data_IF_036109494431
#
_entry.id   IF_036109494431
#
_cell.length_a   1.000
_cell.length_b   1.000
_cell.length_c   1.000
_cell.angle_alpha   90.00
_cell.angle_beta   90.00
_cell.angle_gamma   90.00
#
_symmetry.space_group_name_H-M   'P 1'
#
loop_
_entity.id
_entity.type
_entity.pdbx_description
1 polymer ?
#
# COMPACT_ATOMS: atom_id res chain seq x y z
N UNK A 1 12.48 -4.80 30.93
CA UNK A 1 11.67 -3.49 30.62
C UNK A 1 12.60 -2.53 30.82
N UNK A 2 13.93 -1.90 30.29
CA UNK A 2 14.92 -1.29 30.68
C UNK A 2 14.51 0.28 30.43
N UNK A 3 14.25 0.81 31.61
CA UNK A 3 14.12 2.28 31.47
C UNK A 3 14.90 3.12 30.75
N UNK A 4 15.93 2.72 29.91
CA UNK A 4 16.65 3.42 28.70
C UNK A 4 16.68 3.12 27.43
N UNK A 5 15.87 2.47 27.31
CA UNK A 5 15.38 1.98 26.08
C UNK A 5 14.41 3.59 25.25
N UNK A 6 14.67 3.82 23.87
CA UNK A 6 13.91 4.89 23.39
C UNK A 6 12.74 4.21 23.16
N UNK A 7 11.92 4.94 23.33
CA UNK A 7 10.46 4.77 23.26
C UNK A 7 9.96 4.63 21.72
N UNK A 8 9.38 4.17 21.19
CA UNK A 8 9.23 3.97 19.69
C UNK A 8 7.97 4.85 19.02
N UNK A 9 8.54 5.80 18.25
CA UNK A 9 8.05 7.45 17.98
C UNK A 9 6.69 7.40 17.66
N UNK A 10 5.67 6.42 17.33
CA UNK A 10 4.39 6.03 16.89
C UNK A 10 3.32 6.82 17.80
N UNK A 11 3.50 6.86 18.95
CA UNK A 11 2.59 6.90 19.87
C UNK A 11 2.68 8.12 20.40
N UNK A 12 1.66 9.08 19.65
CA UNK A 12 0.80 10.25 20.17
C UNK A 12 1.42 11.95 20.24
N UNK A 13 0.50 12.69 19.74
CA UNK A 13 -0.14 14.14 20.51
C UNK A 13 0.71 14.99 20.45
N UNK A 14 -0.35 16.32 20.33
CA UNK A 14 0.53 17.68 20.26
C UNK A 14 0.47 18.18 21.16
N UNK A 15 2.09 18.91 20.87
CA UNK A 15 2.53 20.11 22.25
C UNK A 15 3.88 21.07 21.91
N UNK A 16 3.35 22.33 21.35
CA UNK A 16 4.60 22.62 20.78
C UNK A 16 5.60 22.63 21.46
N UNK A 17 6.74 23.09 20.69
CA UNK A 17 8.11 23.08 20.86
C UNK A 17 8.34 24.53 19.91
N UNK A 18 9.60 25.60 20.86
CA UNK A 18 10.19 26.34 20.40
C UNK A 18 10.96 25.91 18.95
N UNK A 19 10.81 27.31 18.38
CA UNK A 19 11.47 27.76 17.16
C UNK A 19 12.72 27.19 16.58
N UNK A 20 12.89 26.15 16.64
CA UNK A 20 14.39 25.56 15.63
C UNK A 20 14.05 25.57 13.84
N UNK A 21 15.05 25.80 13.18
CA UNK A 21 14.40 26.21 11.67
C UNK A 21 14.23 25.02 11.20
N UNK A 22 12.90 24.68 10.69
CA UNK A 22 12.02 23.39 10.28
C UNK A 22 12.71 23.15 8.52
N UNK A 23 13.72 21.93 8.92
CA UNK A 23 13.62 21.95 7.27
C UNK A 23 12.32 20.93 7.07
N UNK A 24 11.51 21.00 5.96
CA UNK A 24 10.17 20.24 6.01
C UNK A 24 10.53 19.16 6.15
N UNK A 25 10.07 18.54 7.69
CA UNK A 25 9.84 17.06 7.54
C UNK A 25 9.21 16.01 7.15
N UNK A 26 8.83 16.25 5.49
CA UNK A 26 7.86 15.24 4.99
C UNK A 26 8.92 14.82 3.75
N UNK A 27 9.18 13.41 4.41
CA UNK A 27 9.70 12.77 3.66
C UNK A 27 8.99 12.80 1.85
N UNK A 28 9.71 12.39 0.23
CA UNK A 28 9.36 12.60 -0.59
C UNK A 28 8.04 11.37 -0.54
N UNK A 29 6.86 11.74 -1.13
CA UNK A 29 5.59 10.91 -0.85
C UNK A 29 5.51 10.11 -2.34
N UNK A 30 5.15 9.49 -2.63
CA UNK A 30 4.96 8.15 -3.98
C UNK A 30 3.38 8.01 -4.03
N UNK A 31 1.87 8.21 -5.05
CA UNK A 31 1.33 7.51 -4.58
C UNK A 31 1.20 6.38 -5.63
N UNK A 32 1.31 4.90 -4.65
CA UNK A 32 1.40 3.57 -5.46
C UNK A 32 -0.30 3.68 -6.31
N UNK A 33 -1.35 3.56 -5.87
CA UNK A 33 -2.57 3.50 -6.11
C UNK A 33 -3.24 4.80 -6.28
N UNK A 34 -4.11 5.15 -7.45
CA UNK A 34 -5.06 6.24 -7.68
C UNK A 34 -6.74 6.12 -7.72
N UNK A 35 -7.31 6.55 -7.16
CA UNK A 35 -8.96 6.13 -7.93
C UNK A 35 -9.07 6.85 -9.21
N UNK A 36 -9.55 5.95 -10.18
CA UNK A 36 -9.74 6.35 -11.07
C UNK A 36 -11.05 6.92 -11.81
N UNK A 37 -11.29 8.31 -10.89
CA UNK A 37 -12.05 9.28 -10.98
C UNK A 37 -13.52 9.14 -10.24
N UNK A 38 -14.55 10.61 -10.17
CA UNK A 38 -15.07 10.61 -9.59
C UNK A 38 -16.16 9.25 -9.60
N UNK A 39 -16.22 8.28 -8.60
CA UNK A 39 -17.30 7.05 -8.83
C UNK A 39 -16.55 6.00 -9.40
N UNK A 40 -15.08 6.29 -9.78
CA UNK A 40 -14.56 5.43 -10.81
C UNK A 40 -13.46 4.51 -9.76
N UNK A 41 -12.96 3.25 -9.66
CA UNK A 41 -12.52 2.20 -9.27
C UNK A 41 -11.40 2.74 -7.75
N UNK A 42 -11.96 2.05 -6.56
CA UNK A 42 -11.44 2.49 -5.50
C UNK A 42 -10.65 1.00 -4.89
N UNK A 43 -9.49 2.07 -4.74
CA UNK A 43 -8.23 1.07 -3.89
C UNK A 43 -8.00 0.92 -2.26
N UNK A 44 -8.96 0.14 -1.93
CA UNK A 44 -8.76 -0.18 -0.31
C UNK A 44 -8.15 -1.20 0.33
N UNK A 45 -7.77 -0.71 1.38
CA UNK A 45 -7.54 -2.11 2.31
C UNK A 45 -5.66 -1.80 2.27
N UNK A 46 -4.81 -0.94 2.05
CA UNK A 46 -3.62 -0.94 1.86
C UNK A 46 -2.93 -1.62 2.53
N UNK A 47 -1.85 -2.51 2.10
CA UNK A 47 -0.77 -3.52 3.15
C UNK A 47 0.52 -3.15 2.42
N UNK A 48 1.52 -2.85 3.07
CA UNK A 48 2.78 -3.26 2.53
C UNK A 48 3.94 -4.20 3.71
N UNK A 49 4.22 -4.83 2.47
CA UNK A 49 5.20 -5.99 3.33
C UNK A 49 6.65 -6.24 2.35
N UNK A 50 7.67 -6.11 3.77
CA UNK A 50 9.34 -6.04 3.10
C UNK A 50 9.66 -7.38 3.23
N UNK A 51 10.36 -7.80 1.96
CA UNK A 51 10.64 -9.07 1.96
C UNK A 51 11.89 -9.03 1.52
N UNK A 52 13.02 -9.45 2.46
CA UNK A 52 14.40 -9.10 2.47
C UNK A 52 14.92 -10.02 0.76
N UNK A 53 16.24 -9.23 0.68
CA UNK A 53 16.66 -8.09 1.06
C UNK A 53 16.52 -6.58 0.91
N UNK A 54 15.69 -6.60 -0.05
CA UNK A 54 15.50 -5.12 -0.85
C UNK A 54 14.04 -5.29 -1.61
N UNK A 55 13.33 -6.36 -1.26
CA UNK A 55 12.15 -6.11 -2.05
C UNK A 55 10.99 -5.39 -1.06
N UNK A 56 10.13 -4.93 -1.40
CA UNK A 56 8.77 -4.38 -1.27
C UNK A 56 7.39 -4.28 -2.08
N UNK A 57 6.44 -4.98 -1.32
CA UNK A 57 5.10 -5.50 -2.02
C UNK A 57 4.48 -4.80 -1.55
N UNK A 58 3.54 -3.69 -2.14
CA UNK A 58 2.34 -2.85 -1.98
C UNK A 58 0.99 -3.62 -2.89
N UNK A 59 0.33 -4.31 -1.21
CA UNK A 59 -1.20 -4.34 -2.13
C UNK A 59 -2.47 -3.87 -1.44
N UNK A 60 -3.22 -3.66 -2.94
CA UNK A 60 -4.33 -3.18 -2.27
C UNK A 60 -5.37 -4.15 -3.02
N UNK A 61 -6.71 -3.99 -2.34
CA UNK A 61 -8.03 -4.60 -2.88
C UNK A 61 -8.37 -3.57 -4.18
N UNK A 62 -8.66 -3.53 -5.79
CA UNK A 62 -9.40 -2.82 -6.03
C UNK A 62 -10.66 -3.26 -6.39
N UNK A 63 -11.62 -1.74 -6.35
CA UNK A 63 -12.98 -1.98 -5.96
C UNK A 63 -13.77 -1.45 -6.90
N UNK A 64 -15.31 -1.90 -7.60
CA UNK A 64 -15.80 -0.91 -8.80
C UNK A 64 -16.81 0.17 -7.64
N UNK A 65 -16.63 -0.14 -6.92
CA UNK A 65 -17.78 1.01 -5.76
C UNK A 65 -16.76 1.21 -4.79
N UNK A 66 -17.30 1.95 -3.81
CA UNK A 66 -16.98 2.66 -2.46
C UNK A 66 -17.14 1.72 -1.43
N UNK A 67 -18.15 0.70 -1.24
CA UNK A 67 -18.59 -0.45 -0.75
C UNK A 67 -17.73 -1.63 -0.28
N UNK A 68 -17.68 -2.53 0.64
CA UNK A 68 -16.84 -3.15 0.91
C UNK A 68 -16.94 -4.36 0.02
N UNK A 69 -18.10 -5.12 0.23
CA UNK A 69 -18.18 -6.35 -1.15
C UNK A 69 -17.92 -6.25 -2.30
N UNK A 70 -17.71 -5.04 -2.66
CA UNK A 70 -17.09 -4.57 -4.45
C UNK A 70 -16.28 -5.08 -4.67
N UNK A 71 -15.18 -6.10 -3.93
CA UNK A 71 -14.06 -5.86 -4.02
C UNK A 71 -13.76 -7.07 -5.22
N UNK A 72 -13.05 -6.66 -6.21
CA UNK A 72 -13.28 -7.18 -7.78
C UNK A 72 -11.59 -8.14 -7.54
N UNK A 73 -10.75 -7.57 -7.56
CA UNK A 73 -9.26 -7.46 -7.53
C UNK A 73 -8.29 -7.69 -6.52
N UNK A 74 -7.84 -8.66 -6.33
CA UNK A 74 -6.01 -8.35 -5.25
C UNK A 74 -5.43 -7.47 -6.41
N UNK A 75 -4.87 -6.22 -5.77
CA UNK A 75 -3.34 -5.61 -7.09
C UNK A 75 -2.32 -5.62 -6.10
N UNK A 76 -1.17 -6.19 -7.14
CA UNK A 76 0.22 -5.91 -5.99
C UNK A 76 1.34 -5.09 -6.95
N UNK A 77 1.80 -4.02 -6.48
CA UNK A 77 2.99 -3.43 -7.25
C UNK A 77 4.19 -4.23 -6.13
N UNK A 78 5.53 -4.16 -6.92
CA UNK A 78 6.07 -4.45 -6.43
C UNK A 78 7.96 -3.77 -6.65
N UNK A 79 8.52 -3.01 -5.66
CA UNK A 79 9.32 -2.22 -5.52
C UNK A 79 10.80 -2.46 -4.59
N UNK A 80 11.42 -2.24 -4.99
CA UNK A 80 12.92 -2.11 -4.89
C UNK A 80 13.71 -1.33 -3.84
N UNK A 81 13.90 -1.36 -2.92
CA UNK A 81 14.56 -0.55 -1.19
C UNK A 81 16.12 -0.43 -1.52
N UNK A 82 16.58 0.55 -2.19
CA UNK A 82 17.98 0.89 -2.20
C UNK A 82 18.78 1.20 -0.78
N UNK A 83 18.03 1.44 0.41
CA UNK A 83 18.42 1.74 1.35
C UNK A 83 18.29 3.28 1.71
N UNK A 84 17.46 3.81 0.69
CA UNK A 84 17.16 5.03 0.83
C UNK A 84 15.82 5.78 0.09
N UNK A 85 15.47 4.96 -0.97
CA UNK A 85 14.20 5.10 -1.81
C UNK A 85 13.48 3.76 -2.35
N UNK A 86 12.11 3.47 -2.39
CA UNK A 86 11.79 2.88 -3.63
C UNK A 86 11.65 3.21 -5.11
N UNK A 87 12.15 2.00 -5.72
CA UNK A 87 11.93 2.56 -7.44
C UNK A 87 10.88 1.48 -7.22
N UNK A 88 9.82 1.82 -7.79
CA UNK A 88 8.33 0.95 -7.85
C UNK A 88 8.50 0.59 -9.11
N UNK A 89 8.53 -0.73 -9.71
CA UNK A 89 8.76 -1.29 -10.40
C UNK A 89 7.40 -1.61 -11.52
N UNK A 90 7.47 -1.43 -12.80
CA UNK A 90 6.31 -0.88 -13.97
C UNK A 90 5.19 -2.56 -13.83
N UNK A 91 5.86 -3.20 -13.42
CA UNK A 91 4.76 -4.35 -13.21
C UNK A 91 3.60 -4.51 -12.17
N UNK A 92 2.40 -4.74 -12.98
CA UNK A 92 0.97 -4.57 -11.73
C UNK A 92 0.47 -6.13 -11.53
N UNK A 93 0.63 -6.82 -10.37
CA UNK A 93 0.11 -8.02 -10.94
C UNK A 93 -1.29 -7.87 -10.46
N UNK A 94 -1.98 -8.75 -10.94
CA UNK A 94 -4.02 -8.67 -10.45
C UNK A 94 -4.10 -10.14 -9.75
N UNK A 95 -4.59 -10.17 -8.97
CA UNK A 95 -5.66 -11.41 -8.86
C UNK A 95 -7.23 -11.37 -8.61
N UNK A 96 -7.38 -12.28 -9.17
CA UNK A 96 -9.29 -11.74 -9.66
C UNK A 96 -9.99 -12.72 -9.51
N UNK A 97 -11.25 -13.02 -9.06
CA UNK A 97 -12.49 -14.17 -9.17
C UNK A 97 -12.85 -13.88 -10.22
N UNK A 98 -13.10 -15.15 -10.71
CA UNK A 98 -13.71 -15.64 -11.89
C UNK A 98 -15.20 -16.41 -11.75
N UNK A 99 -16.59 -16.17 -11.38
CA UNK A 99 -17.35 -17.45 -11.42
C UNK A 99 -18.68 -16.49 -11.47
N UNK A 100 -19.18 -16.99 -12.95
CA UNK A 100 -20.54 -17.44 -12.99
C UNK A 100 -21.09 -18.92 -12.59
N UNK A 101 -22.25 -18.60 -11.33
CA UNK A 101 -22.04 -20.25 -11.11
C UNK A 101 -21.54 -20.74 -9.80
N UNK A 102 -22.70 -20.94 -8.38
CA UNK A 102 -22.28 -21.12 -7.31
C UNK A 102 -21.13 -22.17 -6.74
N UNK A 103 -20.24 -21.97 -6.32
CA UNK A 103 -19.31 -23.25 -6.00
C UNK A 103 -17.75 -22.90 -5.52
N UNK A 104 -17.48 -22.50 -6.88
CA UNK A 104 -16.12 -22.04 -7.13
C UNK A 104 -15.36 -21.13 -7.21
N UNK A 105 -15.14 -20.56 -5.69
CA UNK A 105 -14.19 -19.28 -5.83
C UNK A 105 -12.79 -19.97 -6.46
N UNK A 106 -12.75 -19.48 -7.77
CA UNK A 106 -10.89 -19.66 -8.48
C UNK A 106 -10.46 -18.57 -8.79
N UNK A 107 -8.97 -18.82 -8.00
CA UNK A 107 -8.56 -17.26 -8.44
C UNK A 107 -7.17 -17.68 -9.08
N UNK A 108 -7.54 -16.36 -10.09
CA UNK A 108 -6.40 -16.27 -11.31
C UNK A 108 -5.43 -15.42 -11.32
N UNK A 109 -4.42 -15.24 -11.85
CA UNK A 109 -3.22 -14.50 -12.34
C UNK A 109 -3.22 -13.63 -13.41
N UNK A 110 -3.47 -12.42 -12.95
CA UNK A 110 -2.88 -11.36 -14.89
C UNK A 110 -2.29 -10.75 -14.24
N UNK A 111 -1.21 -10.77 -15.28
CA UNK A 111 0.16 -10.23 -15.37
C UNK A 111 0.15 -9.55 -16.79
N UNK A 112 0.88 -8.63 -17.39
CA UNK A 112 0.88 -7.79 -17.93
C UNK A 112 2.35 -8.02 -18.02
N UNK A 113 3.25 -8.26 -19.20
CA UNK A 113 4.49 -8.40 -19.91
C UNK A 113 5.28 -7.07 -19.87
#
# INVERSE_FOLDING_TARGET
FNPSDPKPQWLCGARECPQTSETPLNPPRETLFRQEGPGGVTFRIPALLHVPPRTLLAFAEKRSSIRDEDAELLVLRRGWWNGRRVEVMGERVAFGVWGGGFGDSKWWFWGSR
#
